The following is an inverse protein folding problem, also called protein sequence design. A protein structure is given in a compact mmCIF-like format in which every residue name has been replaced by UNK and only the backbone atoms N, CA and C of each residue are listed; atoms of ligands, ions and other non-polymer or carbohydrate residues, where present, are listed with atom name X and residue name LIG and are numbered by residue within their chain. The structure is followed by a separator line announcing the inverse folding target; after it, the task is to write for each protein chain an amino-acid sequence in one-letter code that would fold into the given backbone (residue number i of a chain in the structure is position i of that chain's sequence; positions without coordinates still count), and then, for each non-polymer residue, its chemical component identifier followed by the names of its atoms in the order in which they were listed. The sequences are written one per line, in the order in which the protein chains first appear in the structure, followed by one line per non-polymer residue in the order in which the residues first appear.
data_IF_752872397876
#
_entry.id   IF_752872397876
#
_cell.length_a   1.000
_cell.length_b   1.000
_cell.length_c   1.000
_cell.angle_alpha   90.00
_cell.angle_beta   90.00
_cell.angle_gamma   90.00
#
_symmetry.space_group_name_H-M   'P 1'
#
loop_
_entity.id
_entity.type
_entity.pdbx_description
1 polymer ?
#
# COMPACT_ATOMS: atom_id res chain seq x y z
N UNK A 1 4.28 -13.82 -0.65
CA UNK A 1 5.25 -13.15 -0.90
C UNK A 1 4.85 -11.81 0.06
N UNK A 2 6.29 -11.26 0.74
CA UNK A 2 5.96 -10.58 2.11
C UNK A 2 5.35 -9.31 2.09
N UNK A 3 5.47 -8.90 2.78
CA UNK A 3 4.24 -7.50 3.46
C UNK A 3 5.11 -6.24 2.72
N UNK A 4 4.10 -5.44 2.45
CA UNK A 4 5.55 -4.33 1.71
C UNK A 4 4.96 -2.92 1.92
N UNK A 5 5.62 -1.65 2.40
CA UNK A 5 4.85 -0.40 2.35
C UNK A 5 5.03 0.48 1.38
N UNK A 6 3.76 0.93 0.86
CA UNK A 6 3.53 1.96 0.23
C UNK A 6 3.28 3.46 0.77
N UNK A 7 4.46 4.52 0.88
CA UNK A 7 3.75 6.06 0.84
C UNK A 7 3.65 6.48 -0.18
N UNK A 8 2.47 7.13 -0.05
CA UNK A 8 1.85 8.18 -1.27
C UNK A 8 2.05 9.70 -0.71
N UNK A 9 2.46 10.42 -1.47
CA UNK A 9 2.18 11.81 -1.07
C UNK A 9 0.88 12.34 -1.05
N UNK A 10 0.32 11.64 -1.23
CA UNK A 10 -1.41 12.70 -0.63
C UNK A 10 -2.60 11.67 -0.45
N UNK A 11 -3.42 11.68 0.26
CA UNK A 11 -4.58 10.71 0.29
C UNK A 11 -5.73 10.61 -1.09
N UNK A 12 -5.54 11.01 -2.21
CA UNK A 12 -6.21 11.23 -3.20
C UNK A 12 -5.36 10.20 -4.31
N UNK A 13 -3.97 9.75 -4.51
CA UNK A 13 -3.45 9.09 -4.53
C UNK A 13 -3.45 7.58 -4.19
N UNK A 14 -3.45 7.61 -2.87
CA UNK A 14 -3.42 6.37 -2.20
C UNK A 14 -5.36 6.11 -1.80
N UNK A 15 -6.15 6.90 -2.22
CA UNK A 15 -6.83 6.18 -2.41
C UNK A 15 -7.25 5.90 -3.96
N UNK A 16 -7.20 6.54 -5.03
CA UNK A 16 -7.03 5.76 -6.46
C UNK A 16 -6.09 4.74 -6.21
N UNK A 17 -5.07 4.12 -6.21
CA UNK A 17 -4.25 3.60 -6.00
C UNK A 17 -4.91 2.09 -5.32
N UNK A 18 -5.31 2.30 -4.30
CA UNK A 18 -6.72 1.23 -3.28
C UNK A 18 -7.49 0.99 -4.52
N UNK A 19 -8.09 1.41 -4.89
CA UNK A 19 -9.05 0.70 -5.65
C UNK A 19 -9.02 -0.01 -6.65
N UNK A 20 -7.68 0.27 -7.30
CA UNK A 20 -7.26 -0.77 -8.78
C UNK A 20 -6.35 -1.55 -7.78
N UNK A 21 -5.78 -1.85 -6.87
CA UNK A 21 -4.86 -3.23 -5.96
C UNK A 21 -6.24 -4.43 -5.89
N UNK A 22 -6.17 -5.31 -6.24
CA UNK A 22 -6.74 -6.61 -5.89
C UNK A 22 -6.50 -7.17 -4.37
N UNK A 23 -5.13 -6.89 -4.05
CA UNK A 23 -4.80 -7.19 -2.60
C UNK A 23 -5.42 -6.98 -1.49
N UNK A 24 -5.89 -7.55 -0.70
CA UNK A 24 -5.50 -7.21 0.58
C UNK A 24 -4.59 -5.95 1.53
N UNK A 25 -5.17 -5.28 1.95
CA UNK A 25 -4.59 -4.28 2.40
C UNK A 25 -4.04 -3.37 3.57
N UNK A 26 -3.99 -2.95 4.76
CA UNK A 26 -3.97 -2.04 5.40
C UNK A 26 -3.91 -0.42 5.15
N UNK A 27 -4.59 0.09 5.48
CA UNK A 27 -4.68 1.64 5.13
C UNK A 27 -4.12 2.37 6.21
N UNK A 28 -3.53 3.51 6.55
CA UNK A 28 -3.00 4.59 7.29
C UNK A 28 -3.05 5.65 6.51
N UNK A 29 -4.15 6.64 6.89
CA UNK A 29 -4.82 7.73 6.74
C UNK A 29 -3.98 8.87 7.00
N UNK A 30 -3.27 8.91 7.98
CA UNK A 30 -2.38 9.86 8.81
C UNK A 30 -1.32 9.75 8.37
N UNK A 31 -1.10 8.89 7.52
CA UNK A 31 0.90 8.75 7.10
C UNK A 31 0.68 8.58 5.77
N UNK A 32 -0.59 8.35 4.67
CA UNK A 32 -0.70 7.85 3.68
C UNK A 32 0.09 6.48 3.18
N UNK A 33 -0.09 5.77 4.04
CA UNK A 33 0.51 4.71 3.86
C UNK A 33 -0.48 3.01 3.43
N UNK A 34 -0.16 2.48 2.50
CA UNK A 34 -0.77 1.36 2.37
C UNK A 34 0.16 -0.15 2.70
N UNK A 35 -0.21 -1.14 3.26
CA UNK A 35 0.86 -2.05 3.53
C UNK A 35 0.02 -3.33 3.16
N UNK A 36 0.24 -3.93 2.36
CA UNK A 36 -0.02 -5.04 1.61
C UNK A 36 1.02 -6.48 0.97
N UNK A 37 0.15 -7.17 0.77
CA UNK A 37 1.31 -7.98 -0.54
C UNK A 37 1.34 -7.79 -1.78
N UNK A 38 1.81 -6.57 -2.09
CA UNK A 38 2.05 -6.49 -3.26
C UNK A 38 2.77 -6.80 -4.19
N UNK A 39 2.57 -7.29 -5.25
CA UNK A 39 3.50 -7.61 -6.34
C UNK A 39 4.54 -6.39 -7.14
N UNK A 40 5.37 -7.06 -7.41
CA UNK A 40 6.83 -5.80 -8.15
C UNK A 40 5.73 -5.25 -9.38
N UNK A 41 4.50 -5.61 -10.12
CA UNK A 41 4.21 -4.92 -10.71
C UNK A 41 2.95 -3.72 -10.07
N UNK A 42 2.81 -4.19 -8.73
CA UNK A 42 1.85 -2.89 -8.20
C UNK A 42 2.69 -1.93 -7.79
N UNK A 43 3.87 -2.30 -7.51
CA UNK A 43 5.06 -1.59 -6.56
C UNK A 43 5.24 -0.51 -7.77
N UNK A 44 5.75 -1.05 -8.88
CA UNK A 44 5.60 -0.29 -10.25
C UNK A 44 5.27 0.91 -10.42
N UNK A 45 3.66 0.29 -10.49
CA UNK A 45 2.22 1.33 -11.11
C UNK A 45 2.39 2.38 -10.06
N UNK A 46 2.50 2.24 -8.44
CA UNK A 46 2.44 2.63 -7.61
C UNK A 46 3.48 4.11 -7.84
N UNK A 47 5.11 3.83 -8.09
CA UNK A 47 5.64 4.42 -8.36
C UNK A 47 5.36 5.51 -9.44
N UNK A 48 5.35 4.77 -10.41
CA UNK A 48 4.71 5.76 -11.96
C UNK A 48 4.15 6.25 -11.88
N UNK A 49 2.05 6.11 -11.27
CA UNK A 49 1.64 6.56 -11.78
C UNK A 49 0.91 7.63 -10.85
N UNK A 50 1.14 7.20 -8.93
CA UNK A 50 1.02 7.69 -8.12
C UNK A 50 1.32 8.43 -6.95
N UNK A 51 3.31 8.77 -7.32
CA UNK A 51 4.41 8.47 -7.13
C UNK A 51 4.54 8.50 -5.50
N UNK A 52 4.24 6.83 -5.68
CA UNK A 52 4.54 6.31 -3.97
C UNK A 52 5.57 5.63 -3.88
N UNK A 53 6.33 5.70 -2.90
CA UNK A 53 8.22 5.18 -2.48
C UNK A 53 7.69 4.02 -1.78
N UNK A 54 8.47 3.17 -1.92
CA UNK A 54 8.69 1.83 -1.00
C UNK A 54 9.11 1.98 0.28
N UNK A 55 8.63 1.74 1.63
CA UNK A 55 9.60 2.11 2.97
C UNK A 55 9.29 0.88 3.57
N UNK A 56 10.04 1.00 4.39
CA UNK A 56 10.06 -0.33 5.86
C UNK A 56 9.04 0.95 7.06
N UNK A 57 8.60 -0.15 7.49
CA UNK A 57 7.75 -0.04 8.38
C UNK A 57 7.37 -0.98 9.40
N UNK A 58 7.42 -0.48 10.59
CA UNK A 58 7.16 -1.10 11.92
C UNK A 58 5.46 -1.09 12.39
N UNK A 59 4.86 -0.16 11.75
CA UNK A 59 3.40 -0.46 11.98
C UNK A 59 2.60 -1.94 11.88
N UNK A 60 2.55 -1.94 12.79
CA UNK A 60 1.80 -3.68 13.50
C UNK A 60 0.43 -3.69 12.21
N UNK A 61 0.95 -4.86 11.18
CA UNK A 61 -0.08 -4.97 9.81
C UNK A 61 -1.09 -5.72 10.80
N UNK A 62 -2.32 -5.13 11.41
CA UNK A 62 -3.37 -6.49 12.12
C UNK A 62 -3.98 -7.36 10.08
N UNK A 63 -3.48 -8.12 9.94
CA UNK A 63 -4.06 -9.01 8.71
C UNK A 63 -5.18 -9.97 9.54
N UNK A 64 -6.59 -9.42 9.10
CA UNK A 64 -7.57 -10.51 9.19
C UNK A 64 -7.25 -11.52 8.36
N UNK A 65 -6.74 -12.67 9.38
CA UNK A 65 -6.90 -14.20 8.53
C UNK A 65 -8.57 -13.91 8.66
N UNK A 66 -9.31 -14.69 7.20
CA UNK A 66 -10.32 -15.49 6.73
C UNK A 66 -10.03 -16.57 7.13
N UNK A 67 -11.14 -16.82 8.33
CA UNK A 67 -11.41 -18.22 8.71
C UNK A 67 -12.11 -19.15 7.97
#
# INVERSE_FOLDING_TARGET
MEKRTLKFNCLINMAKFSKMVAVGYLMNTNNFTLTGRFSDSDIMLASEEYGAIEIDTTEKVFSYESM
#
